data_IF_786515490359
#
_entry.id   IF_786515490359
#
_cell.length_a   1.000
_cell.length_b   1.000
_cell.length_c   1.000
_cell.angle_alpha   90.00
_cell.angle_beta   90.00
_cell.angle_gamma   90.00
#
_symmetry.space_group_name_H-M   'P 1'
#
loop_
_entity.id
_entity.type
_entity.pdbx_description
1 polymer ?
#
# COMPACT_ATOMS: atom_id res chain seq x y z
N UNK A 1 52.57 25.87 8.79
CA UNK A 1 51.44 25.20 8.73
C UNK A 1 50.90 25.63 10.18
N UNK A 2 49.85 25.95 10.25
CA UNK A 2 49.12 26.50 11.55
C UNK A 2 48.19 25.43 12.14
N UNK A 3 49.01 25.19 13.01
CA UNK A 3 48.16 23.67 14.35
C UNK A 3 47.34 24.76 14.75
N UNK A 4 46.53 23.98 14.37
CA UNK A 4 44.95 24.21 14.94
C UNK A 4 45.05 23.42 16.21
N UNK A 5 45.03 23.95 17.62
CA UNK A 5 45.03 23.18 18.74
C UNK A 5 43.70 22.33 18.75
N UNK A 6 43.70 20.64 18.79
CA UNK A 6 42.70 19.70 18.52
C UNK A 6 41.63 19.75 19.85
N UNK A 7 41.51 21.18 20.65
CA UNK A 7 41.07 21.29 21.71
C UNK A 7 39.81 22.62 21.27
N UNK A 8 40.21 23.29 20.21
CA UNK A 8 39.88 24.52 19.59
C UNK A 8 38.74 23.66 18.64
N UNK A 9 38.83 23.03 18.06
CA UNK A 9 37.85 22.32 16.80
C UNK A 9 37.22 21.01 17.50
N UNK A 10 37.12 20.54 18.63
CA UNK A 10 36.01 20.61 19.10
C UNK A 10 35.09 21.48 20.06
N UNK A 11 35.38 22.43 20.64
CA UNK A 11 35.24 23.59 21.10
C UNK A 11 33.80 24.41 19.93
N UNK A 12 34.50 24.66 18.77
CA UNK A 12 33.87 25.00 17.29
C UNK A 12 32.89 24.03 16.99
N UNK A 13 33.00 22.40 16.88
CA UNK A 13 32.38 21.81 16.56
C UNK A 13 31.11 21.51 17.42
N UNK A 14 31.21 21.85 19.04
CA UNK A 14 30.28 21.52 19.80
C UNK A 14 29.37 23.18 19.67
N UNK A 15 29.97 24.11 19.24
CA UNK A 15 29.52 25.58 18.89
C UNK A 15 28.23 25.12 18.13
N UNK A 16 29.07 24.99 16.93
CA UNK A 16 28.56 24.22 16.01
C UNK A 16 26.85 23.64 16.01
N UNK A 17 27.47 22.32 16.60
CA UNK A 17 26.38 21.53 16.95
C UNK A 17 24.76 22.22 17.57
N UNK A 18 25.33 22.93 18.95
CA UNK A 18 24.30 23.91 20.25
C UNK A 18 23.88 25.15 19.17
N UNK A 19 24.50 25.61 17.87
CA UNK A 19 23.50 26.49 17.24
C UNK A 19 22.84 25.80 16.69
N UNK A 20 23.18 24.84 15.37
CA UNK A 20 21.80 24.19 15.00
C UNK A 20 20.83 23.58 15.35
N UNK A 21 21.37 23.03 16.75
CA UNK A 21 20.19 22.24 17.55
C UNK A 21 19.35 23.61 17.98
N UNK A 22 19.57 24.87 18.64
CA UNK A 22 19.11 25.72 19.12
C UNK A 22 18.47 26.52 17.85
N UNK A 23 18.96 26.73 16.21
CA UNK A 23 18.19 27.11 15.49
C UNK A 23 16.86 26.34 14.74
N UNK A 24 17.72 24.99 15.22
CA UNK A 24 16.35 23.86 14.67
C UNK A 24 15.05 23.93 15.55
N UNK A 25 15.38 24.14 16.87
CA UNK A 25 14.13 23.82 18.23
C UNK A 25 13.44 25.30 18.13
N UNK A 26 14.16 26.72 17.87
CA UNK A 26 13.54 27.83 17.59
C UNK A 26 12.76 28.05 16.26
N UNK A 27 13.04 27.49 15.23
CA UNK A 27 12.21 27.33 13.84
C UNK A 27 11.32 26.34 14.14
N UNK A 28 11.23 25.40 14.47
CA UNK A 28 10.02 24.53 15.32
C UNK A 28 9.29 24.73 16.19
N UNK A 29 9.61 25.82 17.22
CA UNK A 29 8.84 26.22 17.30
C UNK A 29 7.58 27.50 17.51
N UNK A 30 8.31 27.65 16.10
CA UNK A 30 7.40 29.03 15.43
C UNK A 30 6.21 28.14 14.91
N UNK A 31 6.79 27.24 14.46
CA UNK A 31 5.53 26.40 13.26
C UNK A 31 4.56 25.82 14.03
N UNK A 32 4.87 25.27 15.14
CA UNK A 32 3.76 24.82 16.38
C UNK A 32 3.30 25.44 17.58
N UNK A 33 2.34 26.57 17.09
CA UNK A 33 1.43 26.90 18.44
C UNK A 33 0.28 26.41 18.10
N UNK A 34 0.38 25.52 19.37
CA UNK A 34 -1.47 24.59 19.99
C UNK A 34 -1.39 23.45 19.90
N UNK A 35 -0.42 22.56 20.18
CA UNK A 35 -0.57 21.27 20.91
C UNK A 35 0.04 21.56 22.43
N UNK A 36 -0.30 20.55 23.47
CA UNK A 36 0.45 20.29 24.41
C UNK A 36 1.57 19.32 24.80
N UNK A 37 2.40 19.84 24.97
CA UNK A 37 4.00 19.52 24.91
C UNK A 37 3.77 18.48 26.05
N UNK A 38 4.29 17.00 25.61
CA UNK A 38 4.29 16.40 26.45
C UNK A 38 5.54 15.36 26.26
N UNK A 39 7.04 15.07 26.44
CA UNK A 39 8.65 15.15 26.62
C UNK A 39 7.85 13.56 26.32
N UNK A 40 7.47 12.70 26.86
CA UNK A 40 7.34 11.42 26.39
C UNK A 40 6.79 10.75 25.23
N UNK A 41 6.05 11.40 24.62
CA UNK A 41 5.23 11.46 22.74
C UNK A 41 5.93 11.64 21.84
N UNK A 42 7.43 12.89 22.53
CA UNK A 42 8.27 12.91 21.24
C UNK A 42 9.41 12.23 21.22
N UNK A 43 9.97 11.40 22.60
CA UNK A 43 10.83 10.34 22.45
C UNK A 43 10.59 9.15 21.85
N UNK A 44 9.02 8.65 22.05
CA UNK A 44 8.20 7.61 21.38
C UNK A 44 8.87 8.28 19.60
N UNK A 45 8.66 8.73 19.49
CA UNK A 45 8.04 9.52 17.66
C UNK A 45 9.33 9.21 17.08
N UNK A 46 10.51 10.21 18.38
CA UNK A 46 11.82 10.56 17.50
C UNK A 46 12.19 8.54 17.83
N UNK A 47 12.18 7.39 18.33
CA UNK A 47 12.98 6.69 18.67
C UNK A 47 11.74 5.40 17.48
N UNK A 48 10.79 5.84 17.05
CA UNK A 48 9.92 5.11 16.33
C UNK A 48 10.67 5.44 15.28
N UNK A 49 10.62 6.81 14.62
CA UNK A 49 11.70 7.54 13.72
C UNK A 49 12.88 6.58 13.41
N UNK A 50 13.52 7.13 14.14
CA UNK A 50 14.86 6.30 14.15
C UNK A 50 14.92 4.80 13.94
N UNK A 51 14.02 3.93 14.42
CA UNK A 51 13.54 2.72 14.58
C UNK A 51 13.45 2.08 12.66
N UNK A 52 12.51 3.14 12.01
CA UNK A 52 12.09 3.00 10.71
C UNK A 52 13.42 3.30 9.78
N UNK A 53 14.14 4.14 10.16
CA UNK A 53 15.60 4.71 9.24
C UNK A 53 16.25 3.68 8.94
N UNK A 54 16.60 2.78 10.62
CA UNK A 54 17.56 1.35 10.34
C UNK A 54 16.80 0.41 9.68
N UNK A 55 15.53 0.24 9.50
CA UNK A 55 15.44 -0.91 9.83
C UNK A 55 14.99 -1.36 8.01
N UNK A 56 15.30 0.02 7.64
CA UNK A 56 14.98 0.02 5.41
C UNK A 56 15.87 0.74 5.55
N UNK A 57 17.19 -0.03 5.21
CA UNK A 57 18.51 1.14 4.69
C UNK A 57 18.00 1.03 3.03
N UNK A 58 18.09 2.20 2.19
CA UNK A 58 18.33 2.18 1.31
C UNK A 58 19.10 1.26 0.65
N UNK A 59 18.71 0.00 -0.43
CA UNK A 59 19.30 -0.72 -0.44
C UNK A 59 19.41 0.10 -2.05
N UNK A 60 20.70 -0.02 -2.91
CA UNK A 60 20.73 0.20 -4.11
C UNK A 60 20.06 -1.21 -4.88
N UNK A 61 18.92 -1.11 -5.61
CA UNK A 61 18.61 -2.05 -6.45
C UNK A 61 19.50 -2.33 -7.66
N UNK A 62 19.51 -3.58 -8.03
CA UNK A 62 20.03 -3.86 -9.15
C UNK A 62 19.33 -4.06 -10.80
N UNK A 63 18.25 -3.08 -10.42
CA UNK A 63 17.53 -3.16 -11.99
C UNK A 63 17.91 -1.84 -12.66
N UNK A 64 17.35 -1.50 -14.11
CA UNK A 64 17.65 -0.56 -14.97
C UNK A 64 17.62 0.74 -14.05
N UNK A 65 16.11 0.91 -13.34
CA UNK A 65 15.91 1.83 -13.02
C UNK A 65 15.32 1.41 -11.65
N UNK A 66 15.24 1.98 -10.38
CA UNK A 66 14.85 1.65 -8.95
C UNK A 66 13.54 2.64 -8.60
N UNK A 67 12.23 2.16 -8.31
CA UNK A 67 11.18 3.19 -7.92
C UNK A 67 11.65 4.20 -6.71
N UNK A 68 12.69 3.73 -5.71
CA UNK A 68 13.26 3.94 -4.62
C UNK A 68 14.20 5.30 -5.04
N UNK A 69 14.70 5.61 -6.28
CA UNK A 69 15.53 6.52 -6.47
C UNK A 69 15.16 7.75 -6.71
N UNK A 70 15.38 8.77 -5.40
CA UNK A 70 15.10 10.10 -5.47
C UNK A 70 16.05 11.11 -6.92
N UNK A 71 15.47 12.50 -6.51
CA UNK A 71 16.13 13.77 -7.74
C UNK A 71 16.06 13.30 -8.97
N UNK A 72 14.65 12.76 -9.28
CA UNK A 72 14.41 12.99 -10.85
C UNK A 72 12.84 13.29 -10.79
N UNK A 73 12.53 13.52 -9.81
CA UNK A 73 10.83 13.99 -9.95
C UNK A 73 10.70 14.62 -8.56
N UNK A 74 10.70 15.82 -8.88
CA UNK A 74 10.26 16.49 -7.28
C UNK A 74 8.84 16.28 -6.94
N UNK A 75 8.12 16.09 -7.92
CA UNK A 75 6.47 15.27 -7.89
C UNK A 75 6.38 14.35 -7.59
N UNK A 76 7.67 13.21 -7.80
CA UNK A 76 7.18 11.76 -6.74
C UNK A 76 8.07 11.73 -5.42
N UNK A 77 9.23 12.94 -5.70
CA UNK A 77 10.02 12.85 -4.36
C UNK A 77 9.20 13.55 -3.18
N UNK A 78 8.29 14.07 -3.08
CA UNK A 78 7.37 15.04 -2.51
C UNK A 78 6.08 14.10 -2.02
N UNK A 79 5.76 13.09 -2.74
CA UNK A 79 4.83 12.40 -2.59
C UNK A 79 5.47 10.78 -1.92
N UNK A 80 6.59 10.26 -2.25
CA UNK A 80 6.92 9.08 -1.99
C UNK A 80 7.48 8.92 -0.83
N UNK A 81 7.10 8.62 0.49
CA UNK A 81 7.56 7.89 1.59
C UNK A 81 8.71 6.58 1.81
N UNK A 82 9.49 6.46 1.47
CA UNK A 82 10.16 4.73 1.85
C UNK A 82 9.96 4.65 3.50
N UNK A 83 9.30 5.59 4.22
CA UNK A 83 9.23 4.46 5.96
C UNK A 83 7.91 4.09 5.84
N UNK A 84 7.12 4.38 5.01
CA UNK A 84 5.87 3.86 5.03
C UNK A 84 5.89 2.32 5.35
N UNK A 85 5.25 1.76 6.03
CA UNK A 85 5.04 0.44 5.49
C UNK A 85 3.63 -0.16 5.68
N UNK A 86 3.53 -0.74 4.53
CA UNK A 86 2.50 -1.15 3.73
C UNK A 86 1.34 -2.31 4.42
N UNK A 87 2.18 -3.22 5.43
CA UNK A 87 1.66 -4.50 6.34
C UNK A 87 1.94 -3.62 7.45
N UNK A 88 0.02 -4.42 8.28
CA UNK A 88 -0.16 -4.19 9.60
C UNK A 88 0.64 -5.85 10.34
N UNK A 89 1.15 -5.75 11.53
CA UNK A 89 1.94 -6.61 11.78
C UNK A 89 2.13 -6.06 13.44
N UNK A 90 1.94 -7.45 14.29
CA UNK A 90 2.18 -6.68 15.82
C UNK A 90 2.95 -5.63 15.85
N UNK A 91 3.99 -5.42 15.37
CA UNK A 91 4.75 -4.39 15.98
C UNK A 91 4.33 -3.40 15.52
N UNK A 92 3.81 -3.30 14.61
CA UNK A 92 3.78 -1.83 14.03
C UNK A 92 1.87 -1.39 14.20
N UNK A 93 1.20 -2.45 14.78
CA UNK A 93 -0.65 -2.37 15.11
C UNK A 93 -0.82 -1.13 15.50
N UNK A 94 -0.08 -0.53 16.34
CA UNK A 94 -0.75 0.99 16.95
C UNK A 94 -0.29 2.18 16.00
N UNK A 95 -1.96 2.39 15.32
CA UNK A 95 -2.06 3.29 14.22
C UNK A 95 -2.62 4.75 15.20
N UNK A 96 -1.76 5.70 14.36
CA UNK A 96 -2.31 7.13 15.17
C UNK A 96 -3.26 7.29 14.94
N UNK A 97 -3.61 8.10 16.17
CA UNK A 97 -5.24 9.20 16.74
C UNK A 97 -6.06 9.20 15.37
N UNK A 98 -5.35 10.28 14.63
CA UNK A 98 -5.84 11.09 13.48
C UNK A 98 -6.06 9.67 12.23
N UNK A 99 -4.78 8.95 12.03
CA UNK A 99 -5.35 7.95 10.79
C UNK A 99 -6.50 6.70 11.49
N UNK A 100 -6.20 6.21 12.76
CA UNK A 100 -7.70 5.61 12.97
C UNK A 100 -8.87 6.84 12.67
N UNK A 101 -9.02 7.77 13.71
CA UNK A 101 -10.06 8.38 13.02
C UNK A 101 -10.72 8.62 11.60
N UNK A 102 -9.83 8.82 10.99
CA UNK A 102 -9.79 9.13 9.64
C UNK A 102 -10.58 7.48 9.03
N UNK A 103 -9.54 6.67 9.54
CA UNK A 103 -10.06 4.99 9.00
C UNK A 103 -11.46 4.66 9.67
N UNK A 104 -11.78 5.12 10.41
CA UNK A 104 -13.10 4.50 10.74
C UNK A 104 -14.58 5.39 9.95
N UNK A 105 -14.03 6.57 9.75
CA UNK A 105 -15.16 7.07 8.60
C UNK A 105 -15.33 6.90 7.25
N UNK A 106 -14.42 6.09 6.93
CA UNK A 106 -14.41 5.59 6.03
C UNK A 106 -15.75 4.57 5.21
N UNK A 107 -16.34 3.56 6.15
CA UNK A 107 -17.38 3.09 6.35
C UNK A 107 -18.46 3.40 6.81
N UNK A 108 -18.43 3.65 8.41
CA UNK A 108 -19.14 4.80 9.65
C UNK A 108 -20.21 2.92 10.04
N UNK A 109 -19.09 2.19 10.26
CA UNK A 109 -19.45 0.86 10.94
C UNK A 109 -19.87 2.29 12.47
N UNK A 110 -21.25 1.32 12.73
CA UNK A 110 -21.50 2.21 14.51
C UNK A 110 -21.25 0.81 15.28
N UNK A 111 -20.15 1.47 16.12
CA UNK A 111 -19.73 1.09 17.21
C UNK A 111 -19.03 -0.19 17.11
N UNK A 112 -17.77 -0.16 16.62
CA UNK A 112 -16.90 -0.29 15.99
C UNK A 112 -16.05 -1.11 17.53
N UNK A 113 -16.21 -2.89 17.41
CA UNK A 113 -15.17 -3.32 18.68
C UNK A 113 -13.77 -2.78 19.11
N UNK A 114 -13.30 -2.42 20.06
CA UNK A 114 -12.10 -2.45 19.94
C UNK A 114 -10.78 -2.49 19.12
N UNK A 115 -10.47 -1.36 18.26
CA UNK A 115 -9.32 -2.18 17.36
C UNK A 115 -8.10 -2.55 17.91
N UNK A 116 -7.78 -2.05 18.80
CA UNK A 116 -6.33 -3.20 19.66
C UNK A 116 -7.00 -4.53 20.28
N UNK A 117 -7.91 -4.92 20.88
CA UNK A 117 -8.71 -6.17 20.91
C UNK A 117 -8.86 -6.76 19.62
N UNK A 118 -9.56 -5.86 18.56
CA UNK A 118 -9.45 -6.62 17.01
C UNK A 118 -8.31 -7.23 16.60
N UNK A 119 -6.87 -6.44 16.88
CA UNK A 119 -5.56 -7.01 16.23
C UNK A 119 -5.08 -7.64 17.18
N UNK A 120 -5.38 -8.12 18.22
CA UNK A 120 -5.05 -9.38 19.00
C UNK A 120 -5.62 -10.50 18.88
N UNK A 121 -6.44 -10.28 18.30
CA UNK A 121 -7.31 -11.32 17.98
C UNK A 121 -7.16 -11.80 16.90
N UNK A 122 -6.82 -10.85 15.94
CA UNK A 122 -6.48 -11.46 14.39
C UNK A 122 -4.68 -12.14 14.71
N UNK A 123 -3.97 -11.78 15.54
CA UNK A 123 -2.47 -11.83 15.23
C UNK A 123 -2.45 -12.92 16.39
N UNK A 124 -3.67 -13.69 16.92
CA UNK A 124 -3.60 -15.08 17.84
C UNK A 124 -3.94 -16.09 16.34
N UNK A 125 -4.69 -15.50 15.37
CA UNK A 125 -4.78 -16.24 14.27
C UNK A 125 -3.82 -16.92 12.59
N UNK A 126 -3.70 -15.67 12.22
CA UNK A 126 -2.69 -15.74 11.24
C UNK A 126 -1.18 -15.01 11.82
N UNK A 127 -0.49 -14.82 11.12
CA UNK A 127 0.88 -14.40 11.68
C UNK A 127 0.89 -12.96 11.58
N UNK A 128 1.58 -12.72 12.62
CA UNK A 128 1.41 -10.97 13.24
C UNK A 128 3.15 -10.32 13.22
N UNK A 129 4.33 -11.43 13.25
CA UNK A 129 5.50 -11.17 13.20
C UNK A 129 6.23 -11.90 11.97
N UNK A 130 7.32 -11.05 11.37
CA UNK A 130 8.30 -11.65 10.43
C UNK A 130 8.46 -10.26 9.47
N UNK A 131 8.95 -10.78 8.42
CA UNK A 131 9.15 -9.75 6.98
C UNK A 131 8.09 -10.13 6.23
N UNK A 132 6.72 -9.48 6.42
CA UNK A 132 5.56 -10.18 5.30
C UNK A 132 5.98 -10.42 3.93
N UNK A 133 7.42 -9.82 3.35
CA UNK A 133 7.84 -10.24 2.17
C UNK A 133 9.21 -11.03 1.82
N UNK A 134 9.00 -11.59 2.78
CA UNK A 134 10.04 -12.83 3.79
C UNK A 134 11.27 -12.94 2.67
N UNK A 135 11.34 -12.03 1.71
CA UNK A 135 12.23 -12.20 0.55
C UNK A 135 12.90 -10.97 0.07
N UNK A 136 13.02 -9.68 0.88
CA UNK A 136 13.63 -8.50 0.02
C UNK A 136 15.25 -8.55 0.41
N UNK A 137 15.75 -9.96 0.88
CA UNK A 137 17.34 -9.93 0.51
C UNK A 137 17.70 -11.28 -0.34
N UNK A 138 16.53 -11.42 -1.17
CA UNK A 138 17.19 -12.80 -2.48
C UNK A 138 16.94 -12.08 -3.53
N UNK A 139 16.19 -11.22 -3.83
CA UNK A 139 16.13 -10.89 -5.13
C UNK A 139 17.07 -9.02 -5.36
N UNK A 140 18.42 -9.19 -6.03
CA UNK A 140 18.61 -8.11 -6.69
C UNK A 140 17.77 -7.03 -7.08
N UNK A 141 16.46 -7.54 -7.52
CA UNK A 141 15.98 -6.65 -8.13
C UNK A 141 14.75 -7.43 -8.75
N UNK A 142 13.60 -6.76 -7.45
CA UNK A 142 12.74 -7.25 -7.65
C UNK A 142 11.50 -6.74 -8.61
N UNK A 143 11.41 -7.48 -9.89
CA UNK A 143 10.08 -6.91 -10.64
C UNK A 143 8.49 -7.33 -10.47
N UNK A 144 7.81 -6.73 -10.57
CA UNK A 144 6.11 -6.40 -9.88
C UNK A 144 5.29 -6.22 -11.56
N UNK A 145 4.57 -7.38 -11.64
CA UNK A 145 2.97 -6.90 -12.65
C UNK A 145 1.93 -6.64 -11.41
N UNK A 146 1.37 -5.76 -11.64
CA UNK A 146 0.03 -5.03 -11.54
C UNK A 146 -0.67 -5.09 -12.08
N UNK A 147 -1.56 -6.13 -12.10
CA UNK A 147 -3.05 -6.71 -12.77
C UNK A 147 -4.46 -6.12 -12.52
N UNK A 148 -4.81 -5.51 -12.77
CA UNK A 148 -6.00 -4.19 -12.63
C UNK A 148 -7.29 -5.72 -13.97
N UNK A 149 -8.48 -4.70 -13.43
CA UNK A 149 -9.13 -5.67 -14.03
C UNK A 149 -10.07 -5.05 -15.20
N UNK A 150 -10.01 -4.23 -15.78
CA UNK A 150 -10.31 -3.24 -17.63
C UNK A 150 -10.11 -4.02 -17.95
N UNK A 151 -11.34 -4.28 -19.07
CA UNK A 151 -11.49 -4.78 -20.23
C UNK A 151 -10.46 -4.64 -21.40
N UNK A 152 -9.84 -3.42 -21.20
CA UNK A 152 -8.19 -3.42 -22.90
C UNK A 152 -7.36 -4.83 -21.89
N UNK A 153 -7.63 -5.16 -21.25
CA UNK A 153 -7.17 -6.70 -21.34
C UNK A 153 -7.23 -7.46 -22.36
N UNK A 154 -8.13 -7.65 -22.85
CA UNK A 154 -9.05 -8.79 -23.62
C UNK A 154 -7.98 -8.86 -25.31
N UNK A 155 -7.36 -9.75 -25.36
CA UNK A 155 -7.09 -9.59 -26.51
C UNK A 155 -5.65 -9.28 -26.73
N UNK A 156 -5.22 -8.67 -25.32
CA UNK A 156 -4.17 -7.99 -25.30
C UNK A 156 -3.03 -8.75 -25.39
N UNK A 157 -3.01 -10.28 -25.35
CA UNK A 157 -1.84 -11.29 -25.10
C UNK A 157 -0.42 -10.86 -24.10
N UNK A 158 -1.21 -10.28 -23.41
CA UNK A 158 -0.14 -9.58 -21.97
C UNK A 158 0.46 -11.18 -21.29
N UNK A 159 -0.25 -12.00 -21.16
CA UNK A 159 -0.54 -13.43 -20.57
C UNK A 159 1.11 -13.47 -20.12
N UNK A 160 1.77 -13.75 -20.98
CA UNK A 160 3.60 -14.64 -21.05
C UNK A 160 4.10 -13.23 -20.74
N UNK A 161 4.00 -11.89 -20.84
CA UNK A 161 5.26 -10.52 -19.96
C UNK A 161 4.68 -10.88 -18.43
N UNK A 162 3.39 -10.80 -18.09
CA UNK A 162 2.96 -10.63 -16.76
C UNK A 162 3.71 -11.83 -16.27
N UNK A 163 3.02 -13.14 -16.24
CA UNK A 163 4.04 -14.16 -16.08
C UNK A 163 5.54 -14.37 -15.83
N UNK A 164 6.01 -13.19 -16.22
CA UNK A 164 7.52 -13.54 -16.76
C UNK A 164 8.40 -12.20 -15.27
N UNK A 165 7.14 -11.62 -14.41
CA UNK A 165 7.72 -10.73 -13.03
C UNK A 165 7.82 -12.12 -12.08
N UNK A 166 9.20 -11.22 -11.00
CA UNK A 166 8.83 -11.67 -9.77
C UNK A 166 7.56 -11.93 -8.85
N UNK A 167 6.83 -11.16 -8.77
CA UNK A 167 5.48 -10.79 -8.37
C UNK A 167 4.55 -10.39 -9.52
N UNK A 168 3.25 -11.43 -9.10
CA UNK A 168 2.21 -10.68 -9.97
C UNK A 168 0.93 -10.42 -8.75
N UNK A 169 0.79 -9.25 -9.11
CA UNK A 169 -0.03 -8.57 -8.40
C UNK A 169 -1.43 -7.99 -8.54
N UNK A 170 -3.08 -9.09 -8.04
CA UNK A 170 -4.19 -8.95 -8.61
C UNK A 170 -5.05 -8.78 -7.56
N UNK A 171 -6.31 -8.33 -8.18
CA UNK A 171 -7.27 -7.63 -6.92
C UNK A 171 -8.62 -8.26 -7.20
N UNK A 172 -9.44 -8.25 -6.04
CA UNK A 172 -10.94 -8.00 -6.17
C UNK A 172 -11.36 -9.73 -6.83
N UNK A 173 -12.48 -10.36 -7.66
CA UNK A 173 -13.02 -11.38 -8.16
C UNK A 173 -12.18 -11.44 -9.43
N UNK A 174 -11.53 -11.00 -9.97
CA UNK A 174 -10.59 -11.19 -11.47
C UNK A 174 -10.12 -12.60 -11.28
N UNK A 175 -10.83 -13.47 -12.82
CA UNK A 175 -10.21 -14.71 -12.94
C UNK A 175 -9.07 -14.60 -13.94
N UNK A 176 -8.57 -15.94 -13.75
CA UNK A 176 -7.32 -16.40 -14.51
C UNK A 176 -8.09 -17.50 -15.83
N UNK A 177 -8.25 -18.15 -15.12
CA UNK A 177 -9.08 -18.80 -15.75
C UNK A 177 -9.76 -18.84 -16.82
N UNK A 178 -9.14 -19.63 -18.15
CA UNK A 178 -9.97 -19.23 -19.82
C UNK A 178 -9.60 -17.64 -19.76
N UNK A 179 -8.69 -16.79 -19.35
CA UNK A 179 -7.87 -15.77 -19.83
C UNK A 179 -6.56 -15.74 -19.98
N UNK A 180 -5.73 -16.91 -19.89
CA UNK A 180 -4.64 -16.86 -19.14
C UNK A 180 -3.75 -15.98 -19.88
N UNK A 181 -3.99 -15.88 -22.03
CA UNK A 181 -3.25 -15.96 -22.90
C UNK A 181 -2.99 -13.95 -22.65
N UNK A 182 -4.45 -13.73 -22.35
CA UNK A 182 -4.40 -12.01 -22.11
C UNK A 182 -3.81 -11.20 -20.86
N UNK A 183 -4.62 -12.11 -19.50
CA UNK A 183 -3.67 -11.63 -18.29
C UNK A 183 -2.85 -12.70 -17.59
N UNK A 184 -2.24 -13.65 -17.94
CA UNK A 184 -1.49 -14.86 -17.45
C UNK A 184 -2.12 -15.90 -16.18
N UNK A 185 -1.55 -16.66 -16.15
CA UNK A 185 -1.55 -17.57 -15.12
C UNK A 185 -1.10 -17.67 -13.48
N UNK A 186 0.01 -16.90 -13.63
CA UNK A 186 0.79 -16.61 -12.04
C UNK A 186 0.32 -15.59 -11.49
N UNK A 187 -0.27 -15.99 -10.01
CA UNK A 187 -0.57 -15.24 -9.12
C UNK A 187 0.47 -15.04 -7.89
N UNK A 188 1.02 -14.25 -6.79
CA UNK A 188 1.81 -14.09 -6.19
C UNK A 188 1.00 -13.77 -4.94
N UNK A 189 0.48 -12.39 -4.87
CA UNK A 189 -0.75 -12.05 -4.03
C UNK A 189 -2.19 -11.76 -4.51
N UNK A 190 -3.03 -11.55 -4.33
CA UNK A 190 -3.95 -10.94 -4.74
C UNK A 190 -5.16 -10.06 -3.23
N UNK A 191 -5.26 -9.08 -3.72
CA UNK A 191 -5.91 -7.99 -2.53
C UNK A 191 -7.15 -8.44 -2.94
N UNK A 192 -8.29 -8.29 -1.70
CA UNK A 192 -9.31 -8.62 -1.01
C UNK A 192 -9.57 -7.90 -0.05
N UNK A 193 -11.21 -8.15 0.06
CA UNK A 193 -11.70 -7.34 0.98
C UNK A 193 -13.17 -8.80 1.33
N UNK A 194 -13.68 -8.37 2.35
CA UNK A 194 -15.00 -9.53 2.56
C UNK A 194 -15.97 -9.54 1.19
N UNK A 195 -16.27 -8.06 0.88
CA UNK A 195 -17.70 -8.26 -0.17
C UNK A 195 -16.44 -7.94 -1.26
N UNK A 196 -15.78 -8.50 -1.74
CA UNK A 196 -15.00 -8.68 -3.21
C UNK A 196 -14.28 -9.71 -3.22
N UNK A 197 -14.25 -10.54 -2.28
CA UNK A 197 -13.34 -12.35 -1.81
C UNK A 197 -13.79 -12.88 -3.30
N UNK A 198 -12.62 -13.82 -3.74
CA UNK A 198 -13.01 -15.02 -4.41
C UNK A 198 -11.91 -16.25 -3.56
N UNK A 199 -12.20 -17.26 -3.87
CA UNK A 199 -11.23 -18.54 -3.27
C UNK A 199 -10.12 -18.35 -4.30
N UNK A 200 -9.10 -18.64 -3.90
CA UNK A 200 -7.45 -18.49 -4.78
C UNK A 200 -6.58 -19.74 -3.95
N UNK A 201 -5.85 -19.61 -5.12
CA UNK A 201 -4.98 -20.96 -5.21
C UNK A 201 -4.52 -20.60 -3.83
N UNK A 202 -3.72 -22.60 -3.29
CA UNK A 202 -2.91 -22.34 -2.11
C UNK A 202 -1.79 -21.98 -2.01
N UNK A 203 -0.74 -21.25 -2.61
CA UNK A 203 0.13 -20.86 -2.71
C UNK A 203 0.38 -19.37 -2.98
N UNK A 204 -0.62 -18.60 -3.32
CA UNK A 204 -1.03 -17.46 -3.19
C UNK A 204 -1.52 -16.58 -1.79
N UNK A 205 -0.64 -15.35 -1.88
CA UNK A 205 -0.65 -14.49 -0.40
C UNK A 205 -2.31 -14.10 -0.49
N UNK A 206 -2.56 -13.72 0.15
CA UNK A 206 -3.95 -13.21 0.09
C UNK A 206 -3.60 -11.51 0.98
N UNK A 207 -3.93 -10.65 0.60
CA UNK A 207 -3.73 -9.08 1.28
C UNK A 207 -4.79 -8.69 1.44
N UNK A 208 -5.92 -9.01 2.56
CA UNK A 208 -6.59 -8.20 3.03
C UNK A 208 -6.44 -6.86 3.29
N UNK A 209 -7.20 -5.68 2.43
CA UNK A 209 -7.48 -4.38 2.77
C UNK A 209 -8.96 -4.13 3.70
N UNK A 210 -8.25 -3.47 4.80
CA UNK A 210 -9.59 -3.62 6.20
C UNK A 210 -10.34 -2.45 5.65
N UNK A 211 -11.03 -2.06 5.37
CA UNK A 211 -12.02 -1.05 5.36
C UNK A 211 -12.54 -0.43 6.36
N UNK A 212 -12.82 -1.14 7.08
CA UNK A 212 -13.72 -1.21 8.12
C UNK A 212 -13.13 -2.22 9.32
N UNK A 213 -13.50 -2.48 10.55
CA UNK A 213 -12.83 -3.37 12.20
C UNK A 213 -13.75 -4.27 11.79
N UNK A 214 -14.91 -4.68 11.30
CA UNK A 214 -15.65 -5.33 10.92
C UNK A 214 -14.77 -6.54 9.71
N UNK A 215 -13.93 -5.92 8.78
CA UNK A 215 -13.38 -6.62 7.80
C UNK A 215 -11.88 -7.46 8.33
N UNK A 216 -11.72 -7.02 9.65
CA UNK A 216 -10.65 -7.30 10.43
C UNK A 216 -11.45 -8.84 10.89
N UNK A 217 -12.20 -8.42 11.66
CA UNK A 217 -13.09 -9.49 12.08
C UNK A 217 -13.48 -10.77 11.75
N UNK A 218 -14.02 -10.61 10.32
CA UNK A 218 -14.22 -11.34 9.46
C UNK A 218 -12.96 -12.02 8.83
N UNK A 219 -11.63 -11.90 8.91
CA UNK A 219 -10.83 -12.96 8.85
C UNK A 219 -10.90 -14.03 10.27
N UNK A 220 -11.01 -13.51 10.95
CA UNK A 220 -10.24 -14.53 12.19
C UNK A 220 -12.03 -15.34 12.33
N UNK A 221 -13.09 -15.13 11.96
CA UNK A 221 -14.32 -15.68 12.09
C UNK A 221 -13.92 -16.70 10.83
N UNK A 222 -14.04 -16.28 9.68
CA UNK A 222 -14.11 -17.23 8.43
C UNK A 222 -13.03 -18.31 8.53
N UNK A 223 -11.73 -17.98 9.44
CA UNK A 223 -10.82 -18.96 9.60
C UNK A 223 -11.36 -20.02 10.85
N UNK A 224 -12.36 -19.20 11.59
CA UNK A 224 -12.50 -20.45 12.21
C UNK A 224 -14.02 -20.61 13.08
N UNK A 225 -14.79 -19.32 13.15
CA UNK A 225 -16.20 -20.03 13.81
C UNK A 225 -17.65 -19.86 12.03
N UNK A 226 -17.00 -18.56 11.43
CA UNK A 226 -18.04 -18.37 10.26
C UNK A 226 -19.10 -17.90 10.45
N UNK A 227 -19.10 -17.53 12.38
CA UNK A 227 -20.07 -16.36 12.48
C UNK A 227 -20.72 -15.01 11.65
N UNK A 228 -19.55 -14.54 10.67
CA UNK A 228 -19.72 -13.11 9.76
C UNK A 228 -19.94 -13.48 8.71
N UNK A 229 -21.13 -13.60 8.33
CA UNK A 229 -21.67 -13.76 7.06
C UNK A 229 -22.44 -12.81 5.75
N UNK A 230 -22.23 -11.31 6.62
CA UNK A 230 -23.10 -10.49 6.02
C UNK A 230 -22.40 -9.04 6.37
N UNK A 231 -21.94 -8.20 5.78
CA UNK A 231 -21.56 -6.82 6.24
C UNK A 231 -22.44 -5.78 5.67
N UNK A 232 -22.55 -4.83 4.25
CA UNK A 232 -23.86 -4.23 3.85
C UNK A 232 -24.17 -5.19 2.76
N UNK A 233 -23.49 -5.90 2.67
CA UNK A 233 -23.96 -7.24 1.30
C UNK A 233 -23.39 -8.94 2.10
N UNK A 234 -23.96 -9.53 1.38
CA UNK A 234 -23.38 -11.16 2.24
C UNK A 234 -22.56 -11.29 1.78
N UNK A 235 -21.04 -11.85 2.93
CA UNK A 235 -20.06 -12.34 2.66
C UNK A 235 -20.08 -13.52 3.15
N UNK A 236 -18.80 -14.69 2.46
CA UNK A 236 -18.38 -15.60 2.61
C UNK A 236 -17.98 -16.08 4.17
N UNK A 237 -19.06 -17.06 4.72
CA UNK A 237 -18.79 -17.62 6.24
C UNK A 237 -17.28 -18.20 6.52
N UNK A 238 -16.93 -19.07 5.36
CA UNK A 238 -15.45 -19.65 5.23
C UNK A 238 -14.92 -19.48 4.00
N UNK A 239 -13.39 -19.42 3.97
CA UNK A 239 -12.40 -19.36 3.40
C UNK A 239 -11.56 -20.45 3.21
N UNK A 240 -10.59 -20.69 2.25
CA UNK A 240 -9.98 -22.12 2.41
C UNK A 240 -8.43 -21.48 2.71
N UNK A 241 -7.84 -19.69 2.23
CA UNK A 241 -6.82 -19.76 2.49
C UNK A 241 -5.98 -19.93 3.54
N UNK A 242 -4.75 -20.16 3.65
CA UNK A 242 -4.14 -20.78 4.97
C UNK A 242 -3.67 -19.22 5.58
N UNK A 243 -3.93 -19.94 6.80
CA UNK A 243 -3.50 -18.46 7.79
C UNK A 243 -1.78 -17.97 7.66
N UNK A 244 -0.87 -19.01 7.35
CA UNK A 244 0.52 -17.98 7.30
C UNK A 244 0.58 -17.76 5.62
N UNK A 245 -0.46 -17.65 4.72
CA UNK A 245 -0.51 -16.91 3.23
C UNK A 245 -1.61 -15.59 3.59
N UNK A 246 -1.96 -15.19 4.51
CA UNK A 246 -2.60 -13.75 5.01
C UNK A 246 -1.86 -12.94 5.81
N UNK A 247 -2.00 -11.97 4.82
CA UNK A 247 -1.36 -10.59 5.14
C UNK A 247 -2.52 -9.29 5.18
N UNK A 248 -2.20 -8.28 5.94
CA UNK A 248 -3.35 -7.25 6.49
C UNK A 248 -2.33 -6.04 5.71
N UNK A 249 -3.48 -5.20 4.77
CA UNK A 249 -2.87 -4.06 4.13
C UNK A 249 -3.09 -3.05 6.00
N UNK A 250 -2.38 -1.64 5.80
CA UNK A 250 -1.77 -1.14 6.85
C UNK A 250 -2.65 -0.03 6.44
N UNK A 251 -3.92 0.09 7.51
CA UNK A 251 -4.89 1.47 7.19
C UNK A 251 -4.17 2.92 6.87
N UNK A 252 -2.57 2.82 8.24
CA UNK A 252 -2.04 4.11 8.07
C UNK A 252 -1.51 4.20 7.15
N UNK A 253 -1.05 3.21 6.05
CA UNK A 253 -0.67 3.14 4.56
C UNK A 253 -1.98 4.19 3.81
N UNK A 254 -2.96 3.56 3.87
CA UNK A 254 -3.93 4.17 3.32
C UNK A 254 -4.12 5.41 3.43
N UNK A 255 -4.35 5.71 4.77
CA UNK A 255 -4.30 7.33 4.53
C UNK A 255 -2.78 7.91 4.23
N UNK A 256 -1.77 7.69 4.22
CA UNK A 256 -1.21 8.06 3.84
C UNK A 256 -0.72 8.04 1.70
N UNK A 257 -1.88 6.87 1.41
CA UNK A 257 -2.07 7.32 -0.11
C UNK A 257 -3.02 8.09 -0.41
N UNK A 258 -4.09 8.29 0.17
CA UNK A 258 -5.21 9.31 0.19
C UNK A 258 -4.51 10.75 0.47
N UNK A 259 -3.54 11.19 1.70
CA UNK A 259 -3.62 12.28 1.71
C UNK A 259 -2.43 12.62 0.68
N UNK A 260 -1.14 11.79 0.24
CA UNK A 260 -0.20 12.07 -0.23
C UNK A 260 0.41 12.31 -1.63
N UNK A 261 -0.86 11.09 -2.17
CA UNK A 261 -0.93 10.31 -3.81
C UNK A 261 -2.64 11.27 -4.09
N UNK A 262 -3.45 10.93 -3.69
CA UNK A 262 -4.99 11.47 -3.47
C UNK A 262 -5.22 13.37 -3.63
N UNK A 263 -3.88 13.43 -2.86
CA UNK A 263 -4.67 15.10 -2.08
C UNK A 263 -5.69 15.49 -1.82
N UNK A 264 -6.66 14.33 -1.27
CA UNK A 264 -7.62 14.03 -0.68
C UNK A 264 -8.94 14.16 -1.85
N UNK A 265 -8.45 13.65 -2.73
CA UNK A 265 -9.86 12.99 -4.11
C UNK A 265 -10.02 11.83 -3.62
N UNK A 266 -11.81 12.32 -3.50
CA UNK A 266 -12.59 10.91 -3.67
C UNK A 266 -12.78 10.96 -2.40
N UNK A 267 -13.68 9.93 -1.47
CA UNK A 267 -13.53 9.78 -0.46
C UNK A 267 -12.39 8.61 0.03
N UNK A 268 -12.10 7.64 -0.28
CA UNK A 268 -11.02 6.98 -0.39
C UNK A 268 -10.32 6.19 -1.64
N UNK A 269 -8.84 5.67 -1.53
CA UNK A 269 -8.60 5.06 -2.63
C UNK A 269 -9.05 4.10 -3.07
N UNK A 270 -9.68 3.91 -4.72
CA UNK A 270 -9.70 2.48 -4.78
C UNK A 270 -8.79 1.02 -5.00
N UNK A 271 -9.26 0.16 -4.98
CA UNK A 271 -7.84 -0.91 -5.05
C UNK A 271 -6.69 -0.92 -5.46
N UNK A 272 -7.39 -0.62 -7.05
CA UNK A 272 -6.39 -0.41 -7.83
C UNK A 272 -5.36 0.10 -7.43
N UNK A 273 -5.43 1.83 -7.36
CA UNK A 273 -4.50 2.62 -6.67
C UNK A 273 -3.63 1.81 -5.42
N UNK A 274 -4.23 1.54 -3.93
CA UNK A 274 -4.05 0.99 -3.51
C UNK A 274 -2.84 -0.36 -3.41
N UNK A 275 -3.27 -0.98 -4.77
CA UNK A 275 -2.27 -2.38 -5.34
C UNK A 275 -1.35 -1.73 -5.74
N UNK A 276 -1.47 -0.38 -6.67
CA UNK A 276 -0.05 0.09 -7.37
C UNK A 276 0.78 0.48 -6.18
N UNK A 277 0.53 1.41 -5.17
CA UNK A 277 1.77 2.24 -4.37
C UNK A 277 1.86 1.12 -3.85
N UNK A 278 1.42 0.06 -3.21
CA UNK A 278 1.53 -1.09 -2.58
C UNK A 278 2.71 -1.69 -3.24
N UNK A 279 2.75 -1.77 -4.77
CA UNK A 279 3.92 -2.22 -5.75
C UNK A 279 5.48 -1.15 -5.70
N UNK A 280 4.73 0.03 -5.22
CA UNK A 280 5.87 1.14 -5.69
C UNK A 280 6.79 0.84 -4.45
N UNK A 281 6.20 0.34 -3.34
CA UNK A 281 7.21 0.40 -1.80
C UNK A 281 7.60 -1.25 -1.47
N UNK A 282 7.12 -2.07 -2.84
CA UNK A 282 7.85 -3.50 -2.24
C UNK A 282 8.10 -4.39 -3.24
N UNK A 283 8.40 -3.31 -4.18
CA UNK A 283 9.07 -3.75 -5.43
C UNK A 283 9.84 -2.67 -6.24
N UNK A 284 11.07 -3.19 -7.18
CA UNK A 284 12.33 -2.03 -7.71
C UNK A 284 11.86 -1.82 -8.99
N UNK A 285 10.65 -2.25 -9.81
CA UNK A 285 10.53 -2.04 -11.25
C UNK A 285 9.11 -2.77 -11.32
N UNK A 286 8.58 -2.42 -11.62
CA UNK A 286 6.79 -1.98 -11.95
C UNK A 286 5.94 -2.00 -12.80
N UNK A 287 5.41 -2.49 -13.55
CA UNK A 287 5.07 -2.78 -15.07
C UNK A 287 2.98 -2.70 -14.36
N UNK A 288 2.93 -2.27 -15.04
CA UNK A 288 0.76 -2.29 -14.81
C UNK A 288 0.32 -2.33 -16.16
N UNK A 289 -0.70 -3.19 -15.91
CA UNK A 289 -1.56 -3.71 -16.98
C UNK A 289 -3.31 -3.65 -16.18
N UNK A 290 -3.79 -3.64 -16.89
CA UNK A 290 -5.85 -3.40 -17.12
C UNK A 290 -5.98 -2.46 -16.05
N UNK A 291 -5.93 -1.13 -16.02
CA UNK A 291 -5.98 -0.08 -15.40
C UNK A 291 -6.19 1.28 -16.47
N UNK A 292 -7.59 1.36 -16.16
CA UNK A 292 -8.20 2.40 -17.06
C UNK A 292 -9.33 2.29 -17.82
N UNK A 293 -10.17 3.24 -18.80
CA UNK A 293 -10.92 2.27 -19.90
C UNK A 293 -10.50 1.74 -21.15
N UNK A 294 -10.85 1.10 -21.95
CA UNK A 294 -10.26 0.50 -23.24
C UNK A 294 -10.22 1.34 -24.19
N UNK A 295 -9.86 1.36 -25.63
CA UNK A 295 -9.75 2.03 -26.64
C UNK A 295 -10.80 3.14 -26.80
N UNK A 296 -12.00 2.65 -26.61
CA UNK A 296 -13.34 3.14 -26.78
C UNK A 296 -14.08 3.78 -25.58
N UNK A 297 -13.12 4.05 -24.51
CA UNK A 297 -13.34 5.31 -23.25
C UNK A 297 -14.47 4.05 -22.46
N UNK A 298 -14.92 2.87 -23.08
CA UNK A 298 -15.76 1.78 -21.63
C UNK A 298 -14.43 1.42 -20.41
N UNK A 299 -15.81 1.59 -19.43
CA UNK A 299 -15.33 0.83 -18.24
C UNK A 299 -16.12 -0.66 -17.97
N UNK A 300 -15.08 -1.62 -18.00
CA UNK A 300 -16.10 -2.90 -18.27
C UNK A 300 -15.06 -4.15 -17.32
N UNK A 301 -15.31 -5.14 -16.80
CA UNK A 301 -14.48 -6.33 -16.43
C UNK A 301 -13.68 -7.12 -17.84
N UNK A 302 -12.83 -7.54 -17.68
CA UNK A 302 -12.17 -8.31 -18.91
C UNK A 302 -13.46 -9.54 -18.99
N UNK A 303 -13.53 -10.10 -18.06
CA UNK A 303 -14.53 -11.41 -17.90
C UNK A 303 -15.83 -11.35 -17.83
N UNK A 304 -16.30 -10.06 -17.81
CA UNK A 304 -17.64 -9.78 -17.70
C UNK A 304 -18.30 -9.27 -19.36
N UNK A 305 -19.44 -9.53 -19.96
CA UNK A 305 -19.81 -9.62 -20.77
C UNK A 305 -20.58 -8.16 -20.79
N UNK A 306 -20.16 -7.10 -20.00
CA UNK A 306 -21.48 -6.42 -19.90
C UNK A 306 -20.44 -4.99 -20.44
N UNK A 307 -20.54 -4.56 -21.50
CA UNK A 307 -20.29 -3.21 -22.67
C UNK A 307 -20.74 -2.23 -21.57
N UNK A 308 -22.20 -2.22 -20.87
CA UNK A 308 -22.69 -0.84 -20.68
C UNK A 308 -21.77 -0.26 -19.34
N UNK A 309 -20.39 0.07 -20.10
CA UNK A 309 -19.33 0.77 -18.52
C UNK A 309 -19.59 2.00 -17.68
N UNK A 310 -21.03 2.34 -17.60
CA UNK A 310 -21.17 3.51 -17.20
C UNK A 310 -21.49 3.92 -15.48
N UNK A 311 -21.80 2.03 -15.13
CA UNK A 311 -21.73 2.08 -13.46
C UNK A 311 -20.36 2.31 -12.81
N UNK A 312 -19.14 2.03 -13.63
CA UNK A 312 -18.29 1.85 -12.49
C UNK A 312 -17.34 3.84 -12.64
N UNK A 313 -17.91 4.09 -13.31
CA UNK A 313 -17.80 6.12 -12.74
C UNK A 313 -18.13 6.71 -12.01
N UNK A 314 -19.49 6.36 -11.58
CA UNK A 314 -20.39 7.32 -10.97
C UNK A 314 -21.09 6.82 -9.64
N UNK A 315 -20.33 6.19 -8.86
CA UNK A 315 -20.22 5.99 -7.34
C UNK A 315 -20.35 7.09 -6.52
N UNK A 316 -18.88 7.74 -6.84
CA UNK A 316 -18.83 8.88 -6.50
C UNK A 316 -18.00 8.81 -4.65
N UNK A 317 -17.23 7.49 -4.67
CA UNK A 317 -16.55 6.90 -3.68
C UNK A 317 -15.18 7.02 -4.22
N UNK A 318 -14.93 6.83 -5.34
CA UNK A 318 -13.31 7.20 -5.30
C UNK A 318 -13.27 7.83 -6.74
N UNK A 319 -12.14 9.01 -6.85
CA UNK A 319 -11.78 9.52 -7.74
C UNK A 319 -10.89 9.00 -9.06
N UNK A 320 -11.90 7.85 -9.91
CA UNK A 320 -10.64 7.31 -11.25
C UNK A 320 -10.26 8.22 -11.94
N UNK A 321 -10.74 9.74 -12.33
CA UNK A 321 -10.26 10.28 -13.43
C UNK A 321 -8.58 10.48 -12.79
N UNK A 322 -8.75 11.24 -11.57
CA UNK A 322 -7.42 11.47 -10.76
C UNK A 322 -6.40 10.23 -10.13
N UNK A 323 -7.04 8.87 -9.69
CA UNK A 323 -6.40 8.47 -10.27
C UNK A 323 -5.36 7.63 -11.01
N UNK A 324 -6.43 7.37 -12.16
CA UNK A 324 -5.66 7.59 -13.88
C UNK A 324 -4.75 7.88 -13.88
N UNK A 325 -5.18 9.77 -13.56
CA UNK A 325 -3.79 10.80 -13.83
C UNK A 325 -2.65 10.45 -13.03
N UNK A 326 -2.35 10.30 -11.94
CA UNK A 326 -1.40 9.60 -11.25
C UNK A 326 -0.94 8.61 -12.00
N UNK A 327 -1.58 7.60 -12.61
CA UNK A 327 -0.47 6.68 -12.84
C UNK A 327 0.02 7.06 -14.01
N UNK A 328 -0.74 7.80 -15.19
CA UNK A 328 0.13 7.95 -16.01
C UNK A 328 1.00 9.19 -16.22
N UNK A 329 1.18 10.40 -14.91
CA UNK A 329 2.24 10.60 -14.56
C UNK A 329 3.23 9.65 -13.59
N UNK A 330 3.28 8.76 -12.94
CA UNK A 330 4.19 7.69 -12.84
C UNK A 330 5.11 7.63 -13.90
N UNK A 331 4.18 6.68 -15.03
CA UNK A 331 4.57 6.25 -15.80
C UNK A 331 4.98 7.72 -17.28
N UNK A 332 5.01 8.48 -16.85
CA UNK A 332 5.57 9.38 -17.92
C UNK A 332 6.83 9.90 -17.25
N UNK A 333 7.48 10.03 -15.66
CA UNK A 333 8.29 10.05 -14.96
C UNK A 333 9.05 8.75 -15.02
N UNK A 334 9.21 7.66 -15.76
CA UNK A 334 9.68 6.08 -16.03
C UNK A 334 9.64 5.84 -14.62
N UNK A 335 9.01 5.90 -13.39
CA UNK A 335 8.93 4.76 -12.31
C UNK A 335 7.63 4.02 -12.49
N UNK A 336 6.70 3.85 -13.43
CA UNK A 336 6.71 2.50 -13.57
C UNK A 336 6.51 2.34 -15.49
N UNK A 337 6.07 1.53 -15.28
CA UNK A 337 5.95 0.95 -17.14
C UNK A 337 4.52 0.63 -17.52
N UNK A 338 3.53 1.64 -17.98
CA UNK A 338 1.73 1.38 -18.33
C UNK A 338 1.63 0.52 -19.68
N UNK A 339 1.13 -0.03 -19.50
CA UNK A 339 0.54 -1.07 -20.52
C UNK A 339 -0.71 -0.65 -20.62
N UNK A 340 -0.62 0.01 -22.09
CA UNK A 340 -2.49 0.50 -21.70
C UNK A 340 -3.25 -0.69 -22.68
N UNK A 341 -2.84 -1.73 -23.36
CA UNK A 341 -3.80 -2.81 -23.56
C UNK A 341 -4.69 -2.22 -24.76
N UNK A 342 -6.07 -2.69 -25.29
CA UNK A 342 -7.12 -2.41 -26.54
C UNK A 342 -7.96 -1.59 -25.96
#
# INVERSE_FOLDING_TARGET
MVVVRRRNVKMFTFAFLLITVTSFVLNYTHQVTTTTWDPRHLVVQVSEHIQKLFKYPRRPCSCRTCISELGRSLWFDQRFNSTMQPFLTSQNALIPEDSYRWWLKLQGEKAPKSLNATLAELFGVIPGDGDPLQERGSYGCRRCAVVGNSGNLRQSRYGRDIDSHDFVLRMNRAPTAGYESDVGSKTTHHFVYPESYKELAANVSMILIPFKTLDLRWVVTALTTGTINFTYVPVPRKIKVKKEKILVYNPAFMKYIYENWLEHHGRYPSTGLLSLMFALHVCDEVNVYGFGADSKGHWHHYWENNTSGGAFRKTGVHDGDFEFNITLTLASIEKIKFFKGR
#
